data_IF_841085656333
#
_entry.id   IF_841085656333
#
_cell.length_a   1.000
_cell.length_b   1.000
_cell.length_c   1.000
_cell.angle_alpha   90.00
_cell.angle_beta   90.00
_cell.angle_gamma   90.00
#
_symmetry.space_group_name_H-M   'P 1'
#
loop_
_entity.id
_entity.type
_entity.pdbx_description
1 polymer ?
#
# COMPACT_ATOMS: atom_id res chain seq x y z
N UNK A 1 -10.13 -9.54 -11.55
CA UNK A 1 -9.19 -9.91 -10.75
C UNK A 1 -9.89 -9.96 -9.12
N UNK A 2 -9.94 -11.55 -8.72
CA UNK A 2 -10.48 -11.91 -7.79
C UNK A 2 -9.29 -11.51 -6.25
N UNK A 3 -9.70 -11.30 -5.30
CA UNK A 3 -8.66 -10.66 -4.33
C UNK A 3 -7.63 -11.65 -4.33
N UNK A 4 -7.50 -12.97 -4.41
CA UNK A 4 -6.26 -13.79 -4.59
C UNK A 4 -5.35 -13.16 -6.31
N UNK A 5 -6.11 -12.95 -7.19
CA UNK A 5 -4.91 -12.66 -7.98
C UNK A 5 -4.40 -11.16 -7.52
N UNK A 6 -4.90 -10.69 -6.88
CA UNK A 6 -3.83 -9.22 -6.54
C UNK A 6 -2.94 -9.34 -5.64
N UNK A 7 -3.22 -10.35 -4.40
CA UNK A 7 -2.18 -11.02 -3.34
C UNK A 7 -1.40 -11.75 -4.10
N UNK A 8 -1.74 -12.04 -5.42
CA UNK A 8 -0.41 -13.32 -6.32
C UNK A 8 0.53 -12.61 -6.64
N UNK A 9 0.01 -11.30 -7.60
CA UNK A 9 0.66 -10.49 -8.43
C UNK A 9 1.60 -9.76 -7.45
N UNK A 10 1.10 -9.28 -6.02
CA UNK A 10 2.17 -8.36 -4.83
C UNK A 10 3.00 -9.35 -4.61
N UNK A 11 3.06 -10.59 -4.17
CA UNK A 11 3.89 -11.54 -3.40
C UNK A 11 4.92 -11.57 -4.91
N UNK A 12 4.41 -12.24 -6.38
CA UNK A 12 5.60 -11.85 -7.32
C UNK A 12 6.46 -11.04 -7.40
N UNK A 13 5.73 -9.99 -7.42
CA UNK A 13 6.42 -8.19 -7.39
C UNK A 13 7.40 -8.03 -6.32
N UNK A 14 7.02 -8.83 -4.80
CA UNK A 14 7.52 -8.19 -3.53
C UNK A 14 9.02 -9.39 -3.99
N UNK A 15 8.90 -10.34 -4.26
CA UNK A 15 9.91 -11.66 -4.65
C UNK A 15 10.83 -11.09 -5.55
N UNK A 16 10.61 -10.45 -6.93
CA UNK A 16 11.34 -10.34 -8.03
C UNK A 16 12.15 -9.06 -7.26
N UNK A 17 11.26 -8.20 -6.64
CA UNK A 17 12.41 -7.13 -5.87
C UNK A 17 13.15 -7.40 -4.87
N UNK A 18 12.97 -8.34 -4.10
CA UNK A 18 13.92 -8.39 -2.84
C UNK A 18 14.94 -9.89 -3.84
N UNK A 19 14.49 -10.18 -4.57
CA UNK A 19 15.58 -11.12 -5.57
C UNK A 19 16.21 -9.83 -6.18
N UNK A 20 16.15 -8.81 -6.58
CA UNK A 20 16.86 -8.16 -7.21
C UNK A 20 18.24 -7.26 -6.22
N UNK A 21 17.29 -6.73 -5.11
CA UNK A 21 18.16 -5.93 -3.90
C UNK A 21 19.06 -7.37 -3.46
N UNK A 22 18.77 -8.35 -2.88
CA UNK A 22 20.47 -9.41 -2.93
C UNK A 22 21.00 -9.46 -4.16
N UNK A 23 20.96 -9.17 -5.32
CA UNK A 23 21.58 -10.00 -6.22
C UNK A 23 22.51 -8.86 -7.13
N UNK A 24 22.13 -7.54 -6.99
CA UNK A 24 22.28 -6.23 -7.84
C UNK A 24 21.54 -4.95 -6.74
N UNK A 25 22.26 -5.31 -5.32
CA UNK A 25 21.85 -4.06 -4.62
C UNK A 25 22.06 -2.27 -5.37
N UNK A 26 23.33 -2.22 -6.33
CA UNK A 26 23.58 -1.07 -6.74
C UNK A 26 22.59 -0.44 -7.58
N UNK A 27 21.79 -1.09 -7.76
CA UNK A 27 20.18 -0.48 -8.80
C UNK A 27 19.11 0.33 -7.77
N UNK A 28 19.02 -0.85 -7.21
CA UNK A 28 17.95 -0.31 -6.03
C UNK A 28 18.32 0.12 -4.75
N UNK A 29 19.13 0.20 -4.29
CA UNK A 29 20.38 0.82 -2.91
C UNK A 29 20.08 2.38 -3.27
N UNK A 30 21.09 3.35 -2.20
CA UNK A 30 21.62 4.47 -2.55
C UNK A 30 22.04 4.88 -3.69
N UNK A 31 22.80 4.15 -4.33
CA UNK A 31 23.40 4.58 -5.87
C UNK A 31 22.56 5.41 -6.54
N UNK A 32 21.35 4.94 -6.40
CA UNK A 32 20.33 5.25 -7.46
C UNK A 32 19.53 6.26 -6.41
N UNK A 33 20.16 8.22 -6.94
CA UNK A 33 19.65 9.07 -6.57
C UNK A 33 18.38 9.39 -6.61
N UNK A 34 17.45 8.40 -7.33
CA UNK A 34 15.84 8.78 -7.16
C UNK A 34 15.46 8.12 -5.80
N UNK A 35 15.77 6.92 -5.91
CA UNK A 35 15.28 6.14 -4.69
C UNK A 35 16.04 7.08 -3.38
N UNK A 36 17.14 7.36 -3.20
CA UNK A 36 17.74 7.89 -1.92
C UNK A 36 17.06 9.21 -1.98
N UNK A 37 16.77 10.04 -2.28
CA UNK A 37 15.73 11.27 -2.66
C UNK A 37 15.04 11.02 -2.19
N UNK A 38 13.66 10.09 -2.31
CA UNK A 38 12.56 9.85 -1.92
C UNK A 38 12.01 9.18 -0.98
N UNK A 39 13.04 8.36 -0.59
CA UNK A 39 12.86 7.44 0.77
C UNK A 39 13.22 7.85 1.97
N UNK A 40 12.58 8.74 2.18
CA UNK A 40 12.73 9.77 3.05
C UNK A 40 11.13 10.48 3.81
N UNK A 41 11.55 11.83 3.98
CA UNK A 41 10.07 12.75 4.15
C UNK A 41 9.48 12.47 3.29
N UNK A 42 9.64 12.52 1.96
CA UNK A 42 8.89 12.59 0.45
C UNK A 42 8.30 11.25 0.57
N UNK A 43 8.87 10.06 0.75
CA UNK A 43 7.64 8.76 1.19
C UNK A 43 6.65 9.00 1.62
N UNK A 44 7.13 9.51 2.48
CA UNK A 44 5.57 9.94 3.94
C UNK A 44 4.85 10.68 3.55
N UNK A 45 5.06 11.72 2.39
CA UNK A 45 4.37 12.80 2.34
C UNK A 45 3.33 12.58 1.08
N UNK A 46 4.28 11.54 0.03
CA UNK A 46 3.72 10.59 -0.74
C UNK A 46 2.19 9.60 -0.56
N UNK A 47 2.72 8.39 1.01
CA UNK A 47 1.70 8.04 1.34
C UNK A 47 0.49 8.50 2.06
N UNK A 48 1.02 9.36 2.78
CA UNK A 48 0.14 10.39 3.58
C UNK A 48 -1.07 11.04 2.45
N UNK A 49 -1.01 11.47 1.13
CA UNK A 49 -1.86 11.66 0.16
C UNK A 49 -2.64 10.51 -0.06
N UNK A 50 -2.06 9.29 -0.30
CA UNK A 50 -2.19 7.85 -0.70
C UNK A 50 -3.73 7.60 0.07
N UNK A 51 -3.06 7.66 1.76
CA UNK A 51 -4.19 7.38 2.70
C UNK A 51 -5.29 8.00 3.07
N UNK A 52 -4.74 9.75 2.70
CA UNK A 52 -5.68 10.69 2.60
C UNK A 52 -7.35 10.46 1.73
N UNK A 53 -6.77 10.45 0.99
CA UNK A 53 -7.83 10.04 -0.65
C UNK A 53 -8.22 8.85 -0.09
N UNK A 54 -7.62 7.73 0.25
CA UNK A 54 -8.32 6.96 -0.41
C UNK A 54 -9.39 6.02 1.11
N UNK A 55 -9.15 6.50 2.63
CA UNK A 55 -9.99 6.56 3.26
C UNK A 55 -11.02 7.68 3.91
N UNK A 56 -10.67 8.83 2.32
CA UNK A 56 -12.27 9.76 2.08
C UNK A 56 -12.95 8.95 1.15
N UNK A 57 -12.40 8.47 0.13
CA UNK A 57 -13.03 7.75 -0.48
C UNK A 57 -14.11 6.19 -0.11
N UNK A 58 -13.31 5.61 0.70
CA UNK A 58 -13.70 4.67 1.59
C UNK A 58 -15.05 5.06 2.70
N UNK A 59 -14.52 6.30 3.26
CA UNK A 59 -15.57 6.53 3.93
C UNK A 59 -17.13 6.65 3.42
N UNK A 60 -17.22 7.33 1.85
CA UNK A 60 -17.98 7.82 1.29
C UNK A 60 -18.75 6.14 0.58
N UNK A 61 -17.91 5.41 0.21
CA UNK A 61 -18.08 3.69 -0.05
C UNK A 61 -19.34 3.45 1.12
N UNK A 62 -19.10 3.26 2.25
CA UNK A 62 -19.21 2.68 3.33
C UNK A 62 -20.52 3.33 3.52
N UNK A 63 -20.57 4.92 3.29
CA UNK A 63 -21.83 5.16 3.50
C UNK A 63 -23.22 4.84 2.69
N UNK A 64 -22.57 5.28 1.57
CA UNK A 64 -23.77 4.69 0.14
C UNK A 64 -23.82 3.28 -0.09
N UNK A 65 -23.19 2.05 0.60
CA UNK A 65 -23.61 0.84 0.88
C UNK A 65 -24.48 0.83 2.32
N UNK A 66 -24.38 1.49 3.25
CA UNK A 66 -25.55 1.36 4.28
C UNK A 66 -26.73 2.21 3.65
N UNK A 67 -26.87 3.26 3.02
CA UNK A 67 -28.19 3.54 2.74
C UNK A 67 -28.67 2.29 0.96
N UNK A 68 -28.23 2.13 0.21
CA UNK A 68 -28.59 0.42 -0.79
C UNK A 68 -29.12 -0.28 0.34
N UNK A 69 -28.76 -0.36 1.71
CA UNK A 69 -29.17 -1.43 2.75
C UNK A 69 -30.54 -0.87 3.29
N UNK A 70 -30.35 0.34 3.50
CA UNK A 70 -31.35 0.67 3.98
C UNK A 70 -32.93 0.67 3.71
N UNK A 71 -32.44 1.34 1.85
CA UNK A 71 -33.49 1.22 0.96
C UNK A 71 -34.37 -0.17 0.64
N UNK A 72 -32.84 -1.13 0.97
CA UNK A 72 -33.95 -3.00 0.17
C UNK A 72 -34.08 -3.20 2.17
N UNK A 73 -34.57 -2.55 3.03
CA UNK A 73 -34.77 -3.33 4.87
C UNK A 73 -34.20 -4.85 4.79
N UNK A 74 -32.83 -4.70 4.33
CA UNK A 74 -31.91 -6.27 4.38
C UNK A 74 -30.38 -5.71 4.83
N UNK A 75 -29.67 -6.46 5.44
CA UNK A 75 -28.51 -6.02 5.73
C UNK A 75 -27.68 -7.28 4.90
N UNK A 76 -27.54 -7.33 3.69
CA UNK A 76 -26.91 -8.04 2.40
C UNK A 76 -25.60 -7.65 2.61
N UNK A 77 -24.99 -6.37 2.59
CA UNK A 77 -23.61 -6.31 2.30
C UNK A 77 -22.78 -6.28 3.34
N UNK A 78 -22.93 -6.69 4.82
CA UNK A 78 -22.32 -7.04 6.18
C UNK A 78 -20.86 -7.65 5.25
N UNK A 79 -20.45 -8.46 4.76
CA UNK A 79 -19.20 -9.31 4.04
C UNK A 79 -18.79 -7.94 3.15
N UNK A 80 -19.16 -7.29 2.33
CA UNK A 80 -18.79 -5.87 1.38
C UNK A 80 -18.34 -5.28 2.53
N UNK A 81 -18.85 -4.72 3.30
CA UNK A 81 -18.62 -3.50 4.23
C UNK A 81 -17.39 -3.95 5.24
N UNK A 82 -17.43 -5.32 5.71
CA UNK A 82 -15.82 -5.82 6.28
C UNK A 82 -14.49 -6.02 5.28
N UNK A 83 -14.78 -6.14 3.92
CA UNK A 83 -14.03 -6.30 2.90
C UNK A 83 -13.61 -4.30 3.21
N UNK A 84 -14.27 -3.67 2.67
CA UNK A 84 -13.83 -2.22 2.50
C UNK A 84 -12.97 -1.62 4.25
N UNK A 85 -13.72 -2.29 4.75
CA UNK A 85 -13.20 -1.56 6.70
C UNK A 85 -11.77 -2.13 6.33
N UNK A 86 -11.20 -3.92 5.99
CA UNK A 86 -10.17 -4.14 5.91
C UNK A 86 -8.85 -3.20 5.30
N UNK A 87 -9.49 -3.23 3.54
CA UNK A 87 -9.11 -2.80 2.91
C UNK A 87 -8.24 -1.56 3.67
N UNK A 88 -9.09 -0.88 4.14
CA UNK A 88 -9.37 0.86 4.59
C UNK A 88 -7.96 0.73 5.67
N UNK A 89 -8.10 -0.18 6.92
CA UNK A 89 -7.15 -0.51 7.78
C UNK A 89 -6.00 -1.15 7.50
N UNK A 90 -5.64 -1.53 6.34
CA UNK A 90 -4.71 -2.13 5.67
C UNK A 90 -3.27 -1.21 4.91
N UNK A 91 -4.47 0.00 4.69
CA UNK A 91 -3.49 1.45 3.91
C UNK A 91 -2.87 2.07 5.33
N UNK A 92 -3.62 2.23 6.69
CA UNK A 92 -3.64 3.07 7.99
C UNK A 92 -2.24 2.13 8.28
N UNK A 93 -1.98 0.82 7.99
CA UNK A 93 -0.89 -0.06 8.79
C UNK A 93 0.57 0.46 7.69
N UNK A 94 -0.03 0.14 6.31
CA UNK A 94 1.00 0.53 5.15
C UNK A 94 1.57 2.12 5.83
N UNK A 95 0.61 2.78 6.25
CA UNK A 95 1.28 4.49 6.80
C UNK A 95 2.00 3.95 8.21
N UNK A 96 1.79 3.35 8.48
CA UNK A 96 2.80 3.47 9.65
C UNK A 96 4.21 2.68 9.37
N UNK A 97 3.61 1.68 8.58
CA UNK A 97 5.20 0.82 8.00
C UNK A 97 6.07 1.53 7.46
N UNK A 98 5.24 2.75 6.67
CA UNK A 98 6.33 3.80 5.92
C UNK A 98 7.23 4.69 7.10
N UNK A 99 6.25 5.29 7.92
CA UNK A 99 6.99 6.08 9.13
C UNK A 99 7.99 4.90 9.67
N UNK A 100 7.87 3.76 10.35
CA UNK A 100 8.68 2.96 10.73
C UNK A 100 10.04 3.06 10.06
N UNK A 101 10.09 2.86 8.40
CA UNK A 101 10.93 2.41 7.87
C UNK A 101 11.87 3.88 7.55
N UNK A 102 11.21 5.09 7.42
CA UNK A 102 11.90 6.11 7.29
C UNK A 102 12.95 6.97 8.66
N UNK A 103 12.53 6.34 9.74
CA UNK A 103 12.89 6.28 10.66
C UNK A 103 14.03 5.42 11.33
N UNK A 104 13.81 4.10 10.75
CA UNK A 104 14.73 2.96 10.75
C UNK A 104 15.86 2.84 9.91
N UNK A 105 15.28 3.63 8.56
CA UNK A 105 16.38 3.98 7.69
C UNK A 105 17.83 4.20 7.64
N UNK A 106 18.06 5.63 8.37
CA UNK A 106 19.15 6.24 8.78
C UNK A 106 20.14 5.45 9.64
N UNK A 107 19.41 4.60 10.54
CA UNK A 107 19.66 4.27 11.41
C UNK A 107 20.67 2.55 11.33
N UNK A 108 20.18 2.10 9.96
CA UNK A 108 20.90 0.94 9.45
C UNK A 108 22.05 1.02 8.69
N UNK A 109 23.00 0.20 9.10
CA UNK A 109 24.17 -0.27 8.28
C UNK A 109 24.42 0.63 7.01
N UNK A 110 25.90 1.28 6.44
CA UNK A 110 26.10 2.02 5.18
C UNK A 110 25.92 1.08 4.25
N UNK A 111 25.88 -0.58 4.58
CA UNK A 111 26.03 -1.38 3.93
C UNK A 111 24.62 -1.31 3.01
N UNK A 112 25.51 -1.23 1.46
CA UNK A 112 24.68 -1.36 0.08
C UNK A 112 23.19 -2.22 0.04
N UNK A 113 23.68 -3.27 0.64
CA UNK A 113 21.86 -4.26 0.77
C UNK A 113 21.07 -4.01 1.95
N UNK A 114 21.96 -3.60 3.10
CA UNK A 114 20.54 -3.19 4.10
C UNK A 114 19.93 -1.64 3.20
N UNK A 115 20.55 -0.82 2.76
CA UNK A 115 19.94 0.44 1.68
C UNK A 115 18.90 -0.02 0.64
N UNK A 116 19.33 -1.00 0.09
CA UNK A 116 18.45 -1.89 -1.25
C UNK A 116 17.68 -2.34 -0.30
N UNK A 117 17.50 -2.95 0.51
CA UNK A 117 16.51 -3.49 1.71
C UNK A 117 15.35 -2.53 1.58
N UNK A 118 16.23 -1.76 2.36
CA UNK A 118 15.04 -0.25 3.10
C UNK A 118 14.26 0.31 1.49
N UNK A 119 14.64 0.54 0.29
CA UNK A 119 14.36 1.23 -0.67
C UNK A 119 13.41 0.00 -1.11
N UNK A 120 13.33 -1.27 -2.06
CA UNK A 120 13.08 -2.24 -1.93
C UNK A 120 11.44 -2.54 -1.29
N UNK A 121 11.35 -1.98 0.06
CA UNK A 121 10.57 -2.08 1.04
C UNK A 121 9.48 -0.93 0.79
N UNK A 122 9.80 -0.04 0.81
CA UNK A 122 9.06 1.79 0.60
C UNK A 122 8.43 1.20 -0.43
N UNK A 123 9.15 0.82 -1.97
CA UNK A 123 8.56 0.24 -3.24
C UNK A 123 7.25 -0.95 -2.95
N UNK A 124 7.51 -1.75 -2.04
CA UNK A 124 6.38 -2.32 -2.07
C UNK A 124 5.50 -1.81 -1.09
N UNK A 125 5.68 -0.85 -0.31
CA UNK A 125 4.43 -0.19 0.77
C UNK A 125 3.64 0.51 -0.63
N UNK A 126 4.37 1.03 -1.69
CA UNK A 126 3.60 1.95 -2.65
C UNK A 126 2.97 1.19 -3.02
N UNK A 127 3.29 0.03 -3.92
CA UNK A 127 2.79 -0.81 -4.53
C UNK A 127 1.59 -1.27 -3.73
N UNK A 128 1.57 -2.09 -2.83
CA UNK A 128 0.14 -2.35 -1.42
C UNK A 128 -0.40 -1.42 -1.58
N UNK A 129 -0.50 0.07 -1.77
CA UNK A 129 -0.86 1.40 -1.87
C UNK A 129 -1.58 1.49 -3.16
N UNK A 130 -1.33 0.90 -4.27
CA UNK A 130 -1.82 1.49 -5.00
C UNK A 130 -2.78 0.08 -5.39
N UNK A 131 -2.19 -0.90 -4.77
CA UNK A 131 -3.51 -2.36 -5.05
C UNK A 131 -4.10 -2.02 -4.25
N UNK A 132 -4.33 -1.68 -3.22
CA UNK A 132 -5.54 -1.06 -2.34
C UNK A 132 -6.49 0.14 -3.18
N UNK A 133 -6.10 0.86 -3.55
CA UNK A 133 -7.08 2.33 -4.21
C UNK A 133 -7.32 1.08 -5.67
N UNK A 134 -6.77 0.68 -5.97
CA UNK A 134 -7.52 -0.31 -7.75
C UNK A 134 -8.35 -1.08 -7.16
N UNK A 135 -8.50 -1.67 -5.84
CA UNK A 135 -9.93 -2.79 -5.27
C UNK A 135 -10.73 -2.10 -4.94
N UNK A 136 -10.46 -0.70 -4.35
CA UNK A 136 -11.46 -0.06 -3.58
C UNK A 136 -12.51 1.10 -4.84
N UNK A 137 -11.42 1.43 -6.10
CA UNK A 137 -11.67 1.55 -7.40
C UNK A 137 -12.68 0.78 -8.44
N UNK A 138 -12.11 -0.31 -7.74
CA UNK A 138 -13.42 -1.88 -8.55
C UNK A 138 -14.40 -1.85 -7.86
N UNK A 139 -14.62 -1.23 -6.90
CA UNK A 139 -15.50 -1.68 -5.85
C UNK A 139 -16.28 -0.57 -6.26
N UNK A 140 -16.19 0.65 -6.29
CA UNK A 140 -16.83 1.99 -6.59
C UNK A 140 -17.62 1.82 -7.85
N UNK A 141 -16.87 1.10 -8.63
CA UNK A 141 -17.58 1.16 -10.38
C UNK A 141 -18.24 -0.31 -10.58
N UNK A 142 -18.48 -1.35 -9.58
CA UNK A 142 -19.37 -2.38 -10.19
C UNK A 142 -20.41 -1.71 -9.19
N UNK A 143 -20.66 -1.11 -8.18
CA UNK A 143 -22.11 -0.65 -7.76
C UNK A 143 -22.96 0.13 -8.76
#
# INVERSE_FOLDING_TARGET
MSKIDSWMFFLLACSFMFGTAFMYPESVGDENAFLKGFVNHEFLNFMGVIVTITLASTANIHIELRKKEREAEEEFLDNTRRSVKQSAFSLIWALFLALVLVVVKPILPEAEVWQAIANTCSIAIILWGILVILDITKLAFRM
#
